data_IF_780789521606
#
_entry.id   IF_780789521606
#
_cell.length_a   1.000
_cell.length_b   1.000
_cell.length_c   1.000
_cell.angle_alpha   90.00
_cell.angle_beta   90.00
_cell.angle_gamma   90.00
#
_symmetry.space_group_name_H-M   'P 1'
#
loop_
_entity.id
_entity.type
_entity.pdbx_description
1 polymer ?
#
# COMPACT_ATOMS: atom_id res chain seq x y z
N UNK A 1 10.85 -23.59 -9.43
CA UNK A 1 9.13 -23.89 -9.01
C UNK A 1 9.06 -22.29 -8.12
N UNK A 2 8.07 -21.90 -8.63
CA UNK A 2 8.03 -20.52 -7.54
C UNK A 2 6.68 -20.24 -7.66
N UNK A 3 6.19 -20.30 -6.56
CA UNK A 3 4.68 -20.45 -5.85
C UNK A 3 3.91 -19.04 -6.48
N UNK A 4 2.73 -18.91 -6.70
CA UNK A 4 1.85 -17.43 -7.21
C UNK A 4 1.78 -16.71 -5.41
N UNK A 5 2.24 -15.72 -5.41
CA UNK A 5 2.01 -15.00 -4.13
C UNK A 5 0.84 -13.65 -4.76
N UNK A 6 0.18 -13.83 -4.03
CA UNK A 6 -0.61 -12.40 -4.02
C UNK A 6 -0.75 -10.97 -2.64
N UNK A 7 -1.70 -10.30 -2.58
CA UNK A 7 -1.80 -9.41 -1.40
C UNK A 7 -3.00 -10.52 -0.50
N UNK A 8 -3.44 -11.28 -1.05
CA UNK A 8 -4.56 -11.79 -0.15
C UNK A 8 -4.07 -12.92 0.30
N UNK A 9 -3.23 -14.02 -0.72
CA UNK A 9 -3.52 -15.50 -0.79
C UNK A 9 -1.67 -15.60 -0.64
N UNK A 10 -1.26 -16.58 0.26
CA UNK A 10 0.30 -17.52 -0.21
C UNK A 10 0.25 -18.87 -0.30
N UNK A 11 0.78 -19.73 -1.39
CA UNK A 11 1.07 -21.23 -1.57
C UNK A 11 1.80 -21.40 -1.09
N UNK A 12 1.82 -23.12 -0.66
CA UNK A 12 2.53 -23.89 -0.03
C UNK A 12 2.74 -25.32 -0.85
N UNK A 13 4.11 -25.41 -1.18
CA UNK A 13 3.75 -26.74 -1.76
C UNK A 13 3.78 -27.89 -0.61
N UNK A 14 3.41 -29.31 -0.32
CA UNK A 14 2.94 -30.37 0.32
C UNK A 14 4.55 -30.67 -0.08
N UNK A 15 4.83 -31.68 1.08
CA UNK A 15 5.95 -32.82 1.00
C UNK A 15 5.68 -33.75 -0.19
N UNK A 16 4.26 -34.29 -0.17
CA UNK A 16 3.96 -34.88 -1.50
C UNK A 16 3.94 -35.08 -2.70
N UNK A 17 4.37 -33.52 -3.00
CA UNK A 17 4.93 -33.04 -4.45
C UNK A 17 3.55 -33.28 -5.94
N UNK A 18 2.50 -33.32 -5.18
CA UNK A 18 1.04 -33.23 -5.92
C UNK A 18 -0.02 -32.45 -5.31
N UNK A 19 0.13 -31.94 -4.15
CA UNK A 19 -0.75 -31.20 -3.36
C UNK A 19 -0.33 -29.68 -3.13
N UNK A 20 -1.05 -28.45 -3.06
CA UNK A 20 -1.08 -27.43 -2.29
C UNK A 20 -1.47 -26.97 -1.43
N UNK A 21 -1.11 -26.36 -0.13
CA UNK A 21 -1.82 -25.92 0.62
C UNK A 21 -1.70 -24.32 0.33
N UNK A 22 -3.06 -23.32 0.38
CA UNK A 22 -3.05 -22.17 0.29
C UNK A 22 -3.61 -21.45 2.08
N UNK A 23 -2.81 -20.36 2.21
CA UNK A 23 -3.58 -19.33 3.30
C UNK A 23 -4.43 -18.50 2.16
N UNK A 24 -5.09 -17.72 2.51
CA UNK A 24 -6.40 -17.12 2.05
C UNK A 24 -7.05 -16.43 2.71
N UNK A 25 -6.78 -14.83 2.59
CA UNK A 25 -7.34 -13.81 4.07
C UNK A 25 -8.62 -12.89 2.71
N UNK A 26 -9.47 -12.63 3.57
CA UNK A 26 -10.25 -11.74 2.77
C UNK A 26 -9.94 -10.59 2.39
N UNK A 27 -8.74 -9.81 2.66
CA UNK A 27 -8.29 -8.11 2.88
C UNK A 27 -7.22 -8.90 2.48
N UNK A 28 -6.49 -7.56 1.96
CA UNK A 28 -4.64 -7.86 2.20
C UNK A 28 -4.13 -7.41 3.49
N UNK A 29 -2.89 -8.40 3.50
CA UNK A 29 -2.21 -8.44 4.47
C UNK A 29 -0.80 -8.43 4.25
N UNK A 30 -0.35 -7.82 2.86
CA UNK A 30 1.14 -7.36 2.68
C UNK A 30 0.76 -6.70 1.08
N UNK A 31 2.04 -5.93 0.94
CA UNK A 31 2.00 -5.68 -0.42
C UNK A 31 3.20 -5.85 -0.81
N UNK A 32 3.34 -5.82 -2.29
CA UNK A 32 4.18 -5.77 -3.57
C UNK A 32 5.46 -4.49 -3.80
N UNK A 33 5.97 -4.02 -2.83
CA UNK A 33 6.50 -2.85 -3.23
C UNK A 33 8.15 -2.93 -2.87
N UNK A 34 9.00 -1.75 -4.03
CA UNK A 34 10.07 -2.19 -3.63
C UNK A 34 11.04 -3.83 -4.33
N UNK A 35 10.02 -3.92 -5.39
CA UNK A 35 10.64 -5.41 -5.89
C UNK A 35 10.23 -6.79 -4.67
N UNK A 36 9.33 -6.36 -4.07
CA UNK A 36 9.09 -7.26 -2.70
C UNK A 36 8.39 -7.32 -2.02
N UNK A 37 7.55 -8.68 -1.53
CA UNK A 37 6.72 -8.75 -0.58
C UNK A 37 6.91 -8.58 0.83
N UNK A 38 5.91 -7.51 1.59
CA UNK A 38 6.12 -7.28 2.80
C UNK A 38 5.42 -6.91 3.53
N UNK A 39 4.70 -6.72 4.72
CA UNK A 39 3.81 -6.66 5.62
C UNK A 39 2.95 -5.56 5.04
N UNK A 40 1.94 -4.59 5.44
CA UNK A 40 1.26 -3.60 5.27
C UNK A 40 2.02 -2.78 6.90
N UNK A 41 2.81 -1.85 6.35
CA UNK A 41 3.22 -0.94 7.88
C UNK A 41 2.80 1.02 7.69
N UNK A 42 1.79 1.07 7.91
CA UNK A 42 0.57 2.11 8.04
C UNK A 42 1.41 4.03 8.40
N UNK A 43 3.01 3.17 9.13
CA UNK A 43 3.60 4.19 10.03
C UNK A 43 3.71 5.25 8.95
N UNK A 44 3.82 6.45 9.19
CA UNK A 44 4.12 7.70 7.97
C UNK A 44 5.57 7.79 8.20
N UNK A 45 6.46 7.75 7.40
CA UNK A 45 7.59 8.81 6.62
C UNK A 45 8.11 9.99 6.05
N UNK A 46 8.31 10.70 6.15
CA UNK A 46 9.20 11.82 5.35
C UNK A 46 9.56 11.65 4.43
N UNK A 47 8.89 11.83 3.40
CA UNK A 47 10.15 11.38 1.36
C UNK A 47 9.82 12.06 0.92
N UNK A 48 10.43 13.04 0.10
CA UNK A 48 10.41 13.65 -0.81
C UNK A 48 9.85 15.00 -0.34
N UNK A 49 9.69 15.45 0.90
CA UNK A 49 9.05 16.56 1.23
C UNK A 49 7.35 16.38 1.96
N UNK A 50 6.68 15.43 1.64
CA UNK A 50 5.83 14.53 2.05
C UNK A 50 5.40 13.42 2.59
N UNK A 51 4.41 13.75 3.86
CA UNK A 51 4.13 12.79 4.65
C UNK A 51 3.67 10.92 3.77
N UNK A 52 4.52 9.69 3.92
CA UNK A 52 4.44 8.94 3.39
C UNK A 52 4.17 7.31 4.13
N UNK A 53 3.23 7.01 4.07
CA UNK A 53 3.25 5.61 4.69
C UNK A 53 4.42 4.15 4.49
N UNK A 54 5.25 3.92 4.92
CA UNK A 54 5.91 2.96 4.73
C UNK A 54 5.80 1.63 3.77
N UNK A 55 4.79 0.72 3.86
CA UNK A 55 3.83 0.23 3.12
C UNK A 55 2.45 -0.27 2.87
N UNK A 56 1.85 0.14 1.87
CA UNK A 56 0.03 0.49 2.11
C UNK A 56 -0.36 0.29 0.69
N UNK A 57 -1.07 -0.28 0.59
CA UNK A 57 -2.13 -0.64 -0.77
C UNK A 57 -2.18 0.20 -1.58
N UNK A 58 -1.62 1.36 -2.65
CA UNK A 58 -1.95 2.66 -3.42
C UNK A 58 -1.07 3.51 -3.16
N UNK A 59 -1.12 4.30 -3.31
CA UNK A 59 0.34 5.77 -3.41
C UNK A 59 -0.94 6.95 -2.52
N UNK A 60 -0.47 7.22 -1.23
CA UNK A 60 -0.56 8.07 -0.32
C UNK A 60 0.18 9.12 -0.17
N UNK A 61 0.22 10.43 -0.01
CA UNK A 61 0.83 11.18 -0.01
C UNK A 61 0.23 12.33 0.70
N UNK A 62 0.59 12.70 2.27
CA UNK A 62 0.70 13.58 2.94
C UNK A 62 0.78 14.46 3.45
N UNK A 63 0.67 16.16 2.97
CA UNK A 63 1.85 17.18 3.46
C UNK A 63 2.08 17.62 4.64
N UNK A 64 3.25 17.77 4.62
CA UNK A 64 4.26 18.20 5.75
C UNK A 64 3.84 19.63 6.73
N UNK A 65 2.83 19.91 5.90
CA UNK A 65 2.36 21.51 6.40
C UNK A 65 2.21 22.54 5.40
N UNK A 66 1.59 24.04 5.51
CA UNK A 66 1.75 24.96 4.50
C UNK A 66 0.24 24.98 3.54
N UNK A 67 0.19 25.44 3.09
CA UNK A 67 -0.86 26.13 2.21
C UNK A 67 -1.34 26.15 0.56
N UNK A 68 -0.62 24.93 0.13
CA UNK A 68 -1.14 24.18 -1.00
C UNK A 68 -1.79 22.95 -1.34
N UNK A 69 -1.32 21.97 -0.64
CA UNK A 69 -2.17 20.68 -0.89
C UNK A 69 -1.98 20.29 0.73
N UNK A 70 -3.06 19.40 0.90
CA UNK A 70 -3.59 18.96 2.30
C UNK A 70 -3.11 16.95 1.81
N UNK A 71 -3.84 16.80 1.04
CA UNK A 71 -3.28 15.22 0.86
C UNK A 71 -3.86 15.17 -1.10
N UNK A 72 -2.52 13.82 -1.11
CA UNK A 72 -2.90 13.02 -2.47
C UNK A 72 -3.13 12.33 -2.68
N UNK A 73 -4.10 11.36 -3.34
CA UNK A 73 -4.07 9.72 -3.29
C UNK A 73 -3.94 9.34 -4.69
N UNK A 74 -4.06 7.63 -4.78
CA UNK A 74 -4.15 7.26 -6.20
C UNK A 74 -4.20 5.75 -5.75
N UNK A 75 -5.33 5.40 -5.44
CA UNK A 75 -5.40 3.43 -5.37
C UNK A 75 -6.97 3.58 -6.04
N UNK A 76 -7.25 1.95 -5.58
CA UNK A 76 -8.56 1.57 -6.40
C UNK A 76 -10.04 1.78 -5.52
N UNK A 77 -9.51 2.53 -4.54
CA UNK A 77 -10.94 3.01 -3.82
C UNK A 77 -11.90 3.79 -4.66
N UNK A 78 -13.19 4.34 -4.66
CA UNK A 78 -13.88 5.16 -5.42
C UNK A 78 -13.68 6.72 -4.55
N UNK A 79 -12.53 7.20 -4.62
CA UNK A 79 -11.93 8.12 -4.76
C UNK A 79 -10.36 8.74 -5.29
N UNK A 80 -10.39 9.37 -6.34
CA UNK A 80 -8.76 9.63 -6.64
C UNK A 80 -9.38 11.05 -6.80
N UNK A 81 -8.10 11.36 -5.94
CA UNK A 81 -8.49 13.31 -6.30
C UNK A 81 -7.01 13.81 -5.37
N UNK A 82 -7.09 15.40 -5.01
CA UNK A 82 -6.12 16.20 -4.48
C UNK A 82 -7.03 17.05 -3.32
N UNK A 83 -6.73 16.82 -2.16
CA UNK A 83 -7.43 18.14 -1.40
C UNK A 83 -6.89 19.10 -0.62
N UNK A 84 -7.08 20.29 -1.70
CA UNK A 84 -6.18 21.45 -0.98
C UNK A 84 -6.37 21.92 0.03
N UNK A 85 -5.68 23.12 0.73
CA UNK A 85 -5.92 23.31 1.90
C UNK A 85 -6.73 24.71 1.65
N UNK A 86 -7.82 24.36 2.69
CA UNK A 86 -8.99 25.59 2.45
C UNK A 86 -8.64 26.69 2.62
N UNK A 87 -7.48 27.36 2.99
CA UNK A 87 -6.68 28.93 3.36
C UNK A 87 -5.49 29.33 2.35
N UNK A 88 -5.81 28.94 1.20
CA UNK A 88 -4.32 29.30 0.12
C UNK A 88 -5.17 30.98 -0.43
N UNK A 89 -5.85 32.11 0.54
CA UNK A 89 -5.73 33.03 0.37
C UNK A 89 -4.91 33.98 1.27
N UNK A 90 -3.84 34.27 0.43
CA UNK A 90 -3.21 35.62 0.29
C UNK A 90 -2.70 36.08 -0.84
#
# INVERSE_FOLDING_TARGET
MKFPQSDTSTFYANPDGKTLFAEVSSTPVRVHKDGAWQPIDPRLIEKDGTLQPKAVKGELSLSTGGTTKALTYTGSSRWTGSIPCRNASR
#
